data_IF_022056580956
#
_entry.id   IF_022056580956
#
_cell.length_a   1.000
_cell.length_b   1.000
_cell.length_c   1.000
_cell.angle_alpha   90.00
_cell.angle_beta   90.00
_cell.angle_gamma   90.00
#
_symmetry.space_group_name_H-M   'P 1'
#
loop_
_entity.id
_entity.type
_entity.pdbx_description
1 polymer ?
#
# COMPACT_ATOMS: atom_id res chain seq x y z
N UNK A 1 -11.50 12.33 6.38
CA UNK A 1 -11.69 11.42 6.24
C UNK A 1 -11.77 10.88 4.52
N UNK A 2 -10.77 9.65 4.26
CA UNK A 2 -10.84 9.11 2.87
C UNK A 2 -11.98 9.74 1.53
N UNK A 3 -13.14 9.75 2.41
CA UNK A 3 -14.65 9.89 1.81
C UNK A 3 -15.02 11.26 2.27
N UNK A 4 -14.49 12.09 2.92
CA UNK A 4 -14.87 13.08 3.08
C UNK A 4 -13.94 14.42 2.05
N UNK A 5 -13.38 13.90 1.26
CA UNK A 5 -12.48 14.98 0.26
C UNK A 5 -13.49 15.02 -1.04
N UNK A 6 -13.20 16.18 -1.67
CA UNK A 6 -14.05 16.60 -3.18
C UNK A 6 -12.88 15.16 -4.19
N UNK A 7 -13.86 15.05 -4.88
CA UNK A 7 -13.69 14.10 -5.88
C UNK A 7 -12.42 14.36 -6.71
N UNK A 8 -11.92 15.53 -6.90
CA UNK A 8 -10.81 16.28 -7.66
C UNK A 8 -9.89 15.46 -6.45
N UNK A 9 -9.70 15.88 -5.58
CA UNK A 9 -8.70 15.38 -4.45
C UNK A 9 -8.22 14.00 -4.26
N UNK A 10 -9.71 13.16 -4.58
CA UNK A 10 -9.57 11.76 -4.40
C UNK A 10 -8.88 11.64 -5.78
N UNK A 11 -9.16 11.82 -6.88
CA UNK A 11 -8.30 11.51 -8.25
C UNK A 11 -7.10 11.43 -7.99
N UNK A 12 -6.89 12.98 -8.06
CA UNK A 12 -5.70 13.23 -7.60
C UNK A 12 -4.20 12.22 -6.73
N UNK A 13 -5.26 12.04 -5.63
CA UNK A 13 -4.40 11.06 -4.70
C UNK A 13 -4.24 9.75 -4.81
N UNK A 14 -5.40 9.22 -5.43
CA UNK A 14 -5.40 8.05 -5.91
C UNK A 14 -4.63 7.58 -7.48
N UNK A 15 -4.38 8.58 -8.40
CA UNK A 15 -3.74 8.36 -9.47
C UNK A 15 -2.14 8.60 -8.63
N UNK A 16 -1.65 9.86 -7.75
CA UNK A 16 0.03 9.78 -7.31
C UNK A 16 0.34 8.15 -5.88
N UNK A 17 -0.27 7.86 -5.76
CA UNK A 17 -0.46 6.30 -5.16
C UNK A 17 -0.23 5.28 -6.10
N UNK A 18 -1.14 5.27 -7.06
CA UNK A 18 -1.02 4.32 -7.94
C UNK A 18 0.09 4.46 -8.97
N UNK A 19 0.92 5.43 -9.28
CA UNK A 19 2.34 5.70 -9.92
C UNK A 19 3.63 5.23 -8.80
N UNK A 20 3.28 5.91 -7.56
CA UNK A 20 3.98 5.18 -6.68
C UNK A 20 4.41 3.66 -6.44
N UNK A 21 3.25 3.46 -5.95
CA UNK A 21 2.96 1.46 -6.01
C UNK A 21 3.51 1.49 -6.92
N UNK A 22 3.45 1.57 -8.25
CA UNK A 22 4.17 0.86 -9.45
C UNK A 22 5.45 0.54 -9.40
N UNK A 23 5.92 1.97 -9.14
CA UNK A 23 7.15 2.28 -9.08
C UNK A 23 8.18 1.52 -7.97
N UNK A 24 7.13 1.64 -6.57
CA UNK A 24 7.91 0.82 -5.42
C UNK A 24 7.76 -0.85 -6.06
N UNK A 25 6.62 -0.90 -6.69
CA UNK A 25 6.22 -2.92 -7.37
C UNK A 25 7.14 -2.88 -7.96
N UNK A 26 7.53 -1.86 -8.55
CA UNK A 26 8.85 -2.53 -9.98
C UNK A 26 10.05 -3.08 -9.11
N UNK A 27 10.62 -1.97 -8.29
CA UNK A 27 11.24 -1.90 -7.70
C UNK A 27 11.83 -3.26 -6.22
N UNK A 28 10.26 -3.62 -6.00
CA UNK A 28 10.42 -4.68 -5.01
C UNK A 28 10.41 -6.44 -5.99
N UNK A 29 10.16 -6.44 -7.20
CA UNK A 29 10.03 -7.60 -7.50
C UNK A 29 11.88 -7.39 -8.22
N UNK A 30 12.55 -6.34 -8.21
CA UNK A 30 14.01 -6.66 -8.45
C UNK A 30 14.71 -6.86 -7.41
N UNK A 31 14.15 -6.83 -6.00
CA UNK A 31 14.68 -7.15 -4.57
C UNK A 31 14.24 -8.74 -4.40
N UNK A 32 12.89 -9.20 -4.67
CA UNK A 32 12.60 -10.33 -4.16
C UNK A 32 12.94 -11.32 -5.27
N UNK A 33 13.09 -11.00 -6.32
CA UNK A 33 13.50 -12.10 -7.20
C UNK A 33 12.32 -12.85 -7.71
N UNK A 34 12.18 -14.11 -7.26
CA UNK A 34 11.42 -15.28 -7.26
C UNK A 34 10.11 -15.29 -6.29
N UNK A 35 10.53 -14.82 -5.25
CA UNK A 35 9.39 -14.97 -4.23
C UNK A 35 8.62 -13.63 -4.15
N UNK A 36 8.81 -13.01 -4.93
CA UNK A 36 7.92 -11.77 -5.19
C UNK A 36 6.99 -12.35 -6.30
N UNK A 37 5.80 -11.30 -6.50
CA UNK A 37 4.79 -11.74 -7.37
C UNK A 37 4.60 -11.05 -8.52
N UNK A 38 5.84 -10.63 -9.19
CA UNK A 38 6.35 -10.37 -10.81
C UNK A 38 5.28 -8.42 -9.78
N UNK A 39 6.03 -7.85 -11.09
CA UNK A 39 6.10 -5.89 -11.13
C UNK A 39 4.31 -5.66 -10.68
N UNK A 40 3.53 -6.59 -11.54
CA UNK A 40 1.77 -6.02 -11.54
C UNK A 40 1.61 -7.11 -10.20
N UNK A 41 2.21 -7.71 -9.46
CA UNK A 41 1.20 -8.55 -8.27
C UNK A 41 1.97 -7.89 -7.22
N UNK A 42 2.83 -6.95 -7.17
CA UNK A 42 3.54 -6.37 -6.03
C UNK A 42 3.00 -4.90 -5.77
N UNK A 43 2.42 -4.32 -7.17
CA UNK A 43 2.36 -3.05 -7.34
C UNK A 43 0.69 -3.16 -6.80
N UNK A 44 -0.24 -4.21 -6.88
CA UNK A 44 -1.47 -4.63 -6.86
C UNK A 44 -1.68 -4.63 -5.09
N UNK A 45 -0.45 -5.02 -4.66
CA UNK A 45 -0.16 -5.49 -3.17
C UNK A 45 -0.20 -4.54 -1.88
N UNK A 46 0.94 -3.89 -2.99
CA UNK A 46 1.01 -2.08 -2.66
C UNK A 46 0.46 -1.27 -2.12
N UNK A 47 -0.55 -1.58 -3.56
CA UNK A 47 -2.02 0.20 -3.44
C UNK A 47 -3.20 -0.59 -2.44
N UNK A 48 -3.23 -1.69 -2.79
CA UNK A 48 -4.44 -2.75 -1.53
C UNK A 48 -3.83 -2.15 -0.19
N UNK A 49 -2.45 -2.44 -0.10
CA UNK A 49 -2.21 -2.45 1.56
C UNK A 49 -1.91 -1.07 2.37
N UNK A 50 -2.16 -0.26 1.36
CA UNK A 50 -1.99 1.22 1.23
C UNK A 50 -2.94 1.78 1.82
N UNK A 51 -4.33 2.00 0.82
CA UNK A 51 -5.53 2.18 1.45
C UNK A 51 -5.84 1.20 2.05
N UNK A 52 -5.94 -0.35 2.05
CA UNK A 52 -6.41 -1.19 3.40
C UNK A 52 -6.12 -0.42 4.85
N UNK A 53 -4.64 -0.04 4.78
CA UNK A 53 -4.57 0.01 6.28
C UNK A 53 -5.01 1.44 6.81
N UNK A 54 -5.01 2.32 5.43
CA UNK A 54 -5.60 3.64 6.14
C UNK A 54 -7.38 3.49 6.33
N UNK A 55 -7.46 2.46 5.47
CA UNK A 55 -8.95 2.37 5.82
C UNK A 55 -9.49 1.49 6.72
N UNK A 56 -8.98 1.44 7.36
CA UNK A 56 -9.07 0.29 8.65
C UNK A 56 -8.88 0.97 9.88
N UNK A 57 -7.48 2.15 9.91
CA UNK A 57 -7.26 3.00 11.06
C UNK A 57 -8.15 4.30 10.81
N UNK A 58 -9.07 4.46 9.80
CA UNK A 58 -10.47 5.07 9.60
C UNK A 58 -11.16 4.65 10.22
N UNK A 59 -11.43 2.87 10.20
CA UNK A 59 -12.87 2.77 10.64
C UNK A 59 -12.31 2.48 12.51
N UNK A 60 -11.20 2.39 12.82
CA UNK A 60 -10.79 2.68 14.27
C UNK A 60 -10.90 3.57 14.84
N UNK A 61 -11.47 5.22 14.49
CA UNK A 61 -11.65 6.55 14.74
C UNK A 61 -10.31 7.17 14.59
N UNK A 62 -8.98 6.51 14.18
CA UNK A 62 -8.23 7.40 14.13
C UNK A 62 -8.18 8.18 12.99
N UNK A 63 -8.28 9.76 13.46
CA UNK A 63 -8.30 11.15 12.32
C UNK A 63 -7.02 11.23 12.53
N UNK A 64 -6.73 11.56 11.39
CA UNK A 64 -5.44 12.23 10.87
C UNK A 64 -5.31 13.63 10.07
N UNK A 65 -5.70 14.18 11.43
CA UNK A 65 -6.74 15.83 11.09
C UNK A 65 -5.36 16.76 11.09
N UNK A 66 -4.36 16.51 11.81
CA UNK A 66 -2.56 17.26 12.46
C UNK A 66 -1.08 16.67 12.02
N UNK A 67 -1.37 15.43 11.63
CA UNK A 67 -0.01 14.22 11.67
C UNK A 67 -0.30 13.22 10.43
N UNK A 68 0.16 14.19 9.47
CA UNK A 68 0.61 14.04 7.95
C UNK A 68 1.43 12.71 7.93
N UNK A 69 2.79 13.09 9.02
CA UNK A 69 3.87 11.69 9.14
C UNK A 69 2.99 10.52 9.51
N UNK A 70 1.98 10.58 10.74
CA UNK A 70 1.48 9.50 10.90
C UNK A 70 0.40 8.82 9.67
N UNK A 71 -0.12 9.57 8.85
CA UNK A 71 -0.43 9.34 7.92
C UNK A 71 0.59 8.32 6.37
N UNK A 72 1.60 8.71 6.47
CA UNK A 72 2.23 8.33 5.66
C UNK A 72 2.57 6.94 5.94
N UNK A 73 3.19 7.14 7.48
CA UNK A 73 3.75 5.89 8.37
C UNK A 73 2.60 4.71 7.89
N UNK A 74 1.43 5.16 7.70
CA UNK A 74 0.57 4.00 7.77
C UNK A 74 0.03 3.27 6.65
N UNK A 75 -0.15 4.41 5.37
CA UNK A 75 0.23 4.22 4.13
C UNK A 75 1.17 2.97 3.65
N UNK A 76 2.54 3.84 3.66
CA UNK A 76 3.67 2.83 3.51
C UNK A 76 3.94 1.38 4.69
N UNK A 77 3.39 1.39 6.15
CA UNK A 77 3.97 0.48 6.83
C UNK A 77 2.77 -0.80 6.36
N UNK A 78 1.49 -0.30 6.20
CA UNK A 78 0.17 -1.19 5.38
C UNK A 78 0.60 -1.61 4.10
N UNK A 79 1.10 -1.13 3.39
CA UNK A 79 1.74 -1.85 1.99
C UNK A 79 2.90 -2.48 2.57
N UNK A 80 4.14 -2.09 2.87
CA UNK A 80 4.81 -3.11 3.48
C UNK A 80 4.39 -4.36 3.81
N UNK A 81 3.86 -4.43 5.11
CA UNK A 81 3.32 -5.38 5.78
C UNK A 81 2.60 -6.14 4.97
N UNK A 82 1.64 -6.04 4.04
CA UNK A 82 0.80 -6.68 3.31
C UNK A 82 1.50 -7.59 1.98
N UNK A 83 2.58 -6.67 1.52
CA UNK A 83 3.47 -7.07 0.48
C UNK A 83 4.78 -8.40 1.55
N UNK A 84 5.18 -8.21 2.16
CA UNK A 84 5.91 -9.13 2.73
C UNK A 84 5.57 -9.94 4.19
N UNK A 85 3.89 -10.28 4.13
CA UNK A 85 3.21 -10.87 4.77
C UNK A 85 2.68 -11.96 3.71
N UNK A 86 2.43 -11.82 2.25
CA UNK A 86 2.12 -12.38 1.38
C UNK A 86 3.28 -13.34 0.65
N UNK A 87 3.96 -12.31 0.81
CA UNK A 87 5.53 -13.15 -0.19
C UNK A 87 6.17 -14.02 0.82
N UNK A 88 6.09 -13.85 1.90
CA UNK A 88 6.22 -14.79 2.84
C UNK A 88 5.44 -16.27 3.18
N UNK A 89 4.01 -15.77 3.06
CA UNK A 89 3.78 -17.65 2.78
C UNK A 89 3.85 -18.10 1.62
N UNK A 90 3.29 -16.98 0.68
CA UNK A 90 4.13 -17.86 -0.94
C UNK A 90 5.50 -18.31 -0.73
N UNK A 91 6.45 -17.81 -0.20
CA UNK A 91 7.90 -18.44 0.03
C UNK A 91 7.61 -19.72 0.52
N UNK A 92 6.58 -19.33 1.84
CA UNK A 92 6.48 -21.00 2.37
C UNK A 92 5.57 -22.19 1.43
N UNK A 93 4.70 -21.76 1.12
CA UNK A 93 3.68 -23.16 0.17
C UNK A 93 4.43 -23.29 -1.36
N UNK A 94 5.93 -22.68 -1.70
CA UNK A 94 6.51 -22.92 -2.89
C UNK A 94 7.93 -23.80 -2.48
N UNK A 95 8.16 -23.83 -0.99
CA UNK A 95 8.75 -24.89 -1.16
C UNK A 95 8.49 -26.38 -0.88
#
# INVERSE_FOLDING_TARGET
>A
MLWEMSTNFWIVSFTFACVMCFLCGWIADRIMGHAGFGVIGNWLLLLFGCYGALFVCNKLGLRFDGELQFAILIAFGGATVLLVALSAAKAITHT
#
